data_IF_102733289439
#
_entry.id   IF_102733289439
#
_cell.length_a   1.000
_cell.length_b   1.000
_cell.length_c   1.000
_cell.angle_alpha   90.00
_cell.angle_beta   90.00
_cell.angle_gamma   90.00
#
_symmetry.space_group_name_H-M   'P 1'
#
loop_
_entity.id
_entity.type
_entity.pdbx_description
1 polymer ?
#
# COMPACT_ATOMS: atom_id res chain seq x y z
N UNK A 1 0.73 7.76 -11.17
CA UNK A 1 1.01 7.01 -11.31
C UNK A 1 2.66 6.87 -11.48
N UNK A 2 3.10 8.31 -12.53
CA UNK A 2 4.53 8.01 -12.37
C UNK A 2 5.66 8.17 -11.59
N UNK A 3 5.00 9.79 -10.68
CA UNK A 3 5.19 10.12 -9.74
C UNK A 3 5.44 8.97 -8.45
N UNK A 4 4.21 8.07 -8.66
CA UNK A 4 4.15 6.71 -7.27
C UNK A 4 5.07 5.68 -7.30
N UNK A 5 5.19 5.51 -8.96
CA UNK A 5 6.36 4.26 -9.55
C UNK A 5 8.06 4.88 -9.14
N UNK A 6 7.87 6.25 -9.43
CA UNK A 6 9.73 6.75 -8.55
C UNK A 6 9.62 6.83 -7.08
N UNK A 7 8.93 7.13 -6.55
CA UNK A 7 8.86 7.05 -5.16
C UNK A 7 8.97 5.61 -4.20
N UNK A 8 8.46 4.53 -4.71
CA UNK A 8 8.50 2.94 -4.52
C UNK A 8 9.72 3.04 -5.04
N UNK A 9 10.84 3.20 -6.08
CA UNK A 9 11.70 2.71 -6.50
C UNK A 9 12.76 3.67 -5.27
N UNK A 10 12.63 4.10 -4.58
CA UNK A 10 13.36 4.35 -3.63
C UNK A 10 12.97 3.73 -2.58
N UNK A 11 12.26 3.04 -2.32
CA UNK A 11 12.10 1.34 -1.03
C UNK A 11 12.51 0.19 -1.73
N UNK A 12 13.05 0.17 -3.32
CA UNK A 12 13.58 -0.96 -3.83
C UNK A 12 12.45 -1.44 -5.04
N UNK A 13 11.01 -1.08 -4.68
CA UNK A 13 9.80 -1.64 -5.26
C UNK A 13 9.98 -1.49 -6.81
N UNK A 14 10.12 -2.28 -7.77
CA UNK A 14 9.78 -2.30 -9.44
C UNK A 14 8.67 -2.26 -9.38
N UNK A 15 7.12 -1.92 -9.58
CA UNK A 15 5.72 -2.75 -9.46
C UNK A 15 4.74 -1.88 -10.06
N UNK A 16 4.35 -2.51 -10.89
CA UNK A 16 3.23 -2.01 -12.18
C UNK A 16 2.08 -2.43 -11.91
N UNK A 17 1.25 -2.78 -10.50
CA UNK A 17 0.29 -2.42 -10.02
C UNK A 17 0.24 -2.07 -8.23
N UNK A 18 -0.91 -1.74 -7.65
CA UNK A 18 -1.07 -1.15 -6.68
C UNK A 18 -2.58 -1.27 -6.47
N UNK A 19 -2.75 -1.51 -5.06
CA UNK A 19 -4.18 -1.42 -4.39
C UNK A 19 -4.27 0.11 -3.79
N UNK A 20 -5.17 0.85 -3.87
CA UNK A 20 -5.79 1.92 -3.57
C UNK A 20 -6.49 1.42 -2.24
N UNK A 21 -6.62 1.77 -0.73
CA UNK A 21 -7.36 1.11 -0.15
C UNK A 21 -8.34 2.48 0.32
N UNK A 22 -9.56 2.08 0.02
CA UNK A 22 -10.58 3.05 0.54
C UNK A 22 -11.67 2.41 1.57
N UNK A 23 -11.42 3.04 3.05
CA UNK A 23 -12.23 2.50 3.59
C UNK A 23 -13.58 3.21 3.89
N UNK A 24 -14.15 2.68 3.66
CA UNK A 24 -15.93 3.40 3.90
C UNK A 24 -16.80 3.11 5.47
N UNK A 25 -16.56 2.67 6.18
CA UNK A 25 -17.10 2.17 7.12
C UNK A 25 -16.87 3.05 8.47
N UNK A 26 -17.91 3.44 9.08
CA UNK A 26 -17.64 4.13 10.48
C UNK A 26 -17.31 3.15 11.58
N UNK A 27 -16.45 1.56 11.23
CA UNK A 27 -15.69 0.36 11.98
C UNK A 27 -15.18 -0.38 12.07
N UNK A 28 -14.28 -0.73 12.29
CA UNK A 28 -13.26 -1.82 12.22
C UNK A 28 -11.76 -1.30 11.44
N UNK A 29 -11.98 0.43 12.00
CA UNK A 29 -10.96 1.41 11.65
C UNK A 29 -9.20 0.88 13.13
N UNK A 30 -9.54 -0.02 13.63
CA UNK A 30 -8.54 -0.53 14.47
C UNK A 30 -7.58 -1.55 13.41
N UNK A 31 -8.55 -2.22 12.36
CA UNK A 31 -7.60 -2.77 11.57
C UNK A 31 -6.81 -2.47 10.56
N UNK A 32 -7.31 -1.38 10.08
CA UNK A 32 -6.63 -0.45 9.31
C UNK A 32 -4.93 -0.32 9.02
N UNK A 33 -4.11 -0.94 10.64
CA UNK A 33 -2.85 -0.81 10.50
C UNK A 33 -2.20 -2.12 10.24
N UNK A 34 -3.42 -3.27 10.34
CA UNK A 34 -2.65 -4.67 10.14
C UNK A 34 -2.96 -4.74 8.47
N UNK A 35 -4.03 -4.22 7.51
CA UNK A 35 -4.39 -4.25 6.39
C UNK A 35 -3.16 -4.25 5.68
N UNK A 36 -2.65 -3.07 5.29
CA UNK A 36 -1.63 -3.12 4.78
C UNK A 36 -0.66 -4.36 4.88
N UNK A 37 0.39 -4.56 5.96
CA UNK A 37 0.73 -5.54 6.46
C UNK A 37 0.30 -6.72 5.44
N UNK A 38 -1.10 -7.40 5.57
CA UNK A 38 -1.61 -8.23 5.12
C UNK A 38 -1.45 -8.54 3.60
N UNK A 39 -1.61 -7.57 2.89
CA UNK A 39 -1.96 -7.06 1.23
C UNK A 39 0.54 -7.66 1.12
N UNK A 40 0.93 -7.18 1.71
CA UNK A 40 2.49 -7.07 1.71
C UNK A 40 2.57 -8.53 1.43
N UNK A 41 2.12 -9.80 2.87
CA UNK A 41 2.20 -10.81 3.15
C UNK A 41 1.68 -11.85 1.96
N UNK A 42 0.60 -11.44 1.84
CA UNK A 42 -0.16 -12.46 0.53
C UNK A 42 0.77 -12.19 -0.96
N UNK A 43 0.50 -10.75 -1.33
CA UNK A 43 1.17 -10.62 -2.35
C UNK A 43 2.73 -10.47 -2.77
N UNK A 44 3.57 -10.59 -1.75
CA UNK A 44 4.80 -10.45 -1.89
C UNK A 44 4.57 -8.70 -1.28
N UNK A 45 6.11 -8.69 -0.27
CA UNK A 45 6.38 -7.02 0.20
C UNK A 45 6.96 -5.93 -1.71
N UNK A 46 7.90 -7.11 -2.56
CA UNK A 46 8.05 -6.11 -3.83
C UNK A 46 7.17 -6.35 -4.72
N UNK A 47 6.19 -6.35 -4.68
CA UNK A 47 5.17 -6.97 -6.11
C UNK A 47 4.30 -5.98 -5.87
N UNK A 48 3.76 -5.15 -5.10
CA UNK A 48 2.52 -4.48 -4.96
C UNK A 48 2.45 -3.07 -3.87
N UNK A 49 2.06 -2.05 -4.14
CA UNK A 49 2.09 -0.70 -3.60
C UNK A 49 0.84 -0.50 -2.89
N UNK A 50 0.81 -0.15 -1.63
CA UNK A 50 -0.78 0.34 -0.96
C UNK A 50 -0.64 1.35 -0.13
N UNK A 51 -1.75 2.21 -0.71
CA UNK A 51 -2.04 3.66 -0.45
C UNK A 51 -3.13 3.72 0.75
N UNK A 52 -2.94 4.93 1.20
CA UNK A 52 -3.77 5.55 2.04
C UNK A 52 -4.83 6.53 1.19
N UNK A 53 -5.50 6.89 1.26
CA UNK A 53 -6.88 7.61 1.12
C UNK A 53 -6.57 9.23 0.49
N UNK A 54 -4.99 9.74 1.34
CA UNK A 54 -4.10 10.71 0.52
C UNK A 54 -3.75 10.34 -0.45
N UNK A 55 -3.36 9.25 -0.36
CA UNK A 55 -2.78 8.82 -1.84
C UNK A 55 -0.86 8.43 -1.19
N UNK A 56 -0.92 8.87 0.29
CA UNK A 56 0.04 8.39 0.67
C UNK A 56 0.78 6.60 0.60
N UNK A 57 2.44 6.77 0.16
CA UNK A 57 2.67 5.43 0.36
C UNK A 57 3.09 4.75 1.49
N UNK A 58 2.30 3.40 1.80
CA UNK A 58 2.44 2.76 3.20
C UNK A 58 3.36 2.04 3.22
N UNK A 59 4.97 1.94 3.69
CA UNK A 59 5.75 1.25 3.64
C UNK A 59 5.78 -0.24 3.86
N UNK A 60 6.43 -1.34 3.19
CA UNK A 60 6.07 -2.58 3.86
C UNK A 60 7.14 -2.17 5.15
N UNK A 61 6.56 -2.83 6.02
CA UNK A 61 7.19 -2.95 7.73
C UNK A 61 7.50 -4.55 7.81
#
# INVERSE_FOLDING_TARGET
MEHEQEHAAEYGITVKSGFLIQWNKEGGAEYIPDIPRIIYEVFGRNKVLVFDLDYELIPPA
#
